data_IF_912006796351
#
_entry.id   IF_912006796351
#
_cell.length_a   1.000
_cell.length_b   1.000
_cell.length_c   1.000
_cell.angle_alpha   90.00
_cell.angle_beta   90.00
_cell.angle_gamma   90.00
#
_symmetry.space_group_name_H-M   'P 1'
#
loop_
_entity.id
_entity.type
_entity.pdbx_description
1 polymer ?
#
# COMPACT_ATOMS: atom_id res chain seq x y z
N UNK A 1 -15.31 -25.40 34.24
CA UNK A 1 -15.53 -26.66 33.02
C UNK A 1 -16.25 -25.52 32.16
N UNK A 2 -14.62 -25.35 31.20
CA UNK A 2 -15.12 -25.10 29.45
C UNK A 2 -14.80 -26.09 28.58
N UNK A 3 -15.23 -26.32 27.73
CA UNK A 3 -14.42 -27.21 26.98
C UNK A 3 -14.06 -26.64 25.24
N UNK A 4 -13.04 -26.95 25.45
CA UNK A 4 -12.24 -26.77 24.09
C UNK A 4 -13.21 -26.34 22.41
N UNK A 5 -12.55 -25.50 22.24
CA UNK A 5 -13.59 -24.71 21.11
C UNK A 5 -12.16 -25.24 19.92
N UNK A 6 -10.66 -25.53 20.40
CA UNK A 6 -9.91 -25.94 19.27
C UNK A 6 -9.86 -27.12 18.35
N UNK A 7 -10.63 -28.01 17.99
CA UNK A 7 -10.64 -28.98 17.80
C UNK A 7 -11.54 -28.73 15.69
N UNK A 8 -11.56 -27.76 15.61
CA UNK A 8 -12.24 -27.80 14.21
C UNK A 8 -11.17 -27.20 13.09
N UNK A 9 -10.19 -26.43 13.32
CA UNK A 9 -9.16 -26.43 12.37
C UNK A 9 -7.59 -27.52 12.38
N UNK A 10 -8.22 -28.80 12.65
CA UNK A 10 -7.20 -29.40 12.43
C UNK A 10 -7.75 -30.42 11.13
N UNK A 11 -9.25 -29.84 11.20
CA UNK A 11 -9.41 -30.86 9.31
C UNK A 11 -9.51 -30.58 8.74
N UNK A 12 -9.21 -28.64 8.50
CA UNK A 12 -9.25 -28.45 7.26
C UNK A 12 -7.50 -28.26 6.88
N UNK A 13 -6.35 -28.41 7.58
CA UNK A 13 -5.09 -28.63 7.37
C UNK A 13 -4.80 -30.16 6.80
N UNK A 14 -5.25 -30.84 7.35
CA UNK A 14 -4.94 -32.20 7.05
C UNK A 14 -5.50 -32.49 5.31
N UNK A 15 -6.78 -31.84 5.13
CA UNK A 15 -7.66 -31.65 3.61
C UNK A 15 -6.70 -30.78 2.59
N UNK A 16 -6.50 -29.84 2.99
CA UNK A 16 -5.39 -28.92 2.36
C UNK A 16 -4.02 -29.58 1.66
N UNK A 17 -3.72 -30.26 2.80
CA UNK A 17 -1.72 -30.63 2.66
C UNK A 17 -2.42 -32.31 1.74
N UNK A 18 -3.43 -33.08 2.05
CA UNK A 18 -3.81 -34.04 1.29
C UNK A 18 -4.07 -33.27 -0.17
N UNK A 19 -4.64 -32.64 -0.71
CA UNK A 19 -5.05 -32.42 -1.90
C UNK A 19 -3.32 -31.63 -2.31
N UNK A 20 -3.15 -31.08 -2.06
CA UNK A 20 -1.80 -30.75 -1.90
C UNK A 20 -0.79 -31.92 -2.86
N UNK A 21 -0.59 -33.13 -1.87
CA UNK A 21 0.20 -34.12 -2.14
C UNK A 21 -0.35 -34.99 -3.42
N UNK A 22 -2.03 -35.09 -3.83
CA UNK A 22 -3.11 -35.50 -4.50
C UNK A 22 -2.28 -35.03 -6.16
N UNK A 23 -2.53 -33.59 -5.92
CA UNK A 23 -2.55 -32.73 -7.04
C UNK A 23 -1.16 -32.86 -7.33
N UNK A 24 -0.14 -32.91 -6.86
CA UNK A 24 1.33 -33.04 -7.25
C UNK A 24 1.81 -34.89 -7.92
N UNK A 25 0.89 -35.61 -7.04
CA UNK A 25 0.74 -36.98 -7.79
C UNK A 25 0.18 -37.34 -9.14
N UNK A 26 -1.01 -36.45 -8.81
CA UNK A 26 -1.30 -36.83 -10.86
C UNK A 26 -0.72 -35.66 -11.02
N UNK A 27 -0.39 -34.87 -11.55
CA UNK A 27 0.63 -33.96 -12.67
C UNK A 27 1.79 -34.91 -12.76
N UNK A 28 2.17 -35.83 -11.80
CA UNK A 28 3.58 -36.62 -12.15
C UNK A 28 3.30 -37.83 -12.79
N UNK A 29 2.59 -38.12 -13.93
CA UNK A 29 2.72 -39.11 -14.76
C UNK A 29 3.76 -39.31 -15.22
N UNK A 30 4.25 -40.81 -14.18
CA UNK A 30 5.82 -41.45 -14.59
C UNK A 30 5.05 -42.12 -15.88
N UNK A 31 5.03 -41.86 -16.87
CA UNK A 31 4.76 -42.77 -18.54
C UNK A 31 6.01 -43.06 -18.58
N UNK A 32 6.21 -45.04 -18.35
CA UNK A 32 7.51 -45.57 -18.75
C UNK A 32 7.35 -46.46 -20.00
N UNK A 33 7.39 -45.52 -20.81
CA UNK A 33 7.22 -46.19 -22.32
C UNK A 33 7.83 -45.17 -23.73
N UNK A 34 8.89 -46.01 -24.36
CA UNK A 34 9.75 -44.64 -24.60
C UNK A 34 9.79 -44.57 -26.55
N UNK A 35 9.65 -42.94 -26.57
CA UNK A 35 9.78 -42.75 -27.98
C UNK A 35 10.83 -41.22 -27.80
N UNK A 36 11.56 -40.80 -28.29
CA UNK A 36 12.17 -39.92 -28.38
C UNK A 36 11.46 -38.65 -29.44
N UNK A 37 10.83 -37.73 -29.16
CA UNK A 37 10.25 -36.80 -30.49
C UNK A 37 10.70 -35.16 -28.75
N UNK A 38 11.59 -34.19 -29.24
CA UNK A 38 12.61 -33.47 -28.65
C UNK A 38 11.62 -32.26 -29.04
N UNK A 39 10.29 -31.94 -28.10
CA UNK A 39 9.64 -30.85 -28.33
C UNK A 39 9.97 -29.31 -27.70
N UNK A 40 10.63 -28.86 -28.51
CA UNK A 40 11.65 -27.45 -28.02
C UNK A 40 10.04 -26.55 -27.78
N UNK A 41 9.32 -27.00 -26.56
CA UNK A 41 7.97 -25.45 -25.89
C UNK A 41 9.14 -24.72 -25.85
N UNK A 42 8.55 -23.30 -26.59
CA UNK A 42 9.42 -22.27 -26.05
C UNK A 42 8.21 -21.56 -24.99
N UNK A 43 8.54 -21.55 -23.63
CA UNK A 43 7.34 -21.12 -23.04
C UNK A 43 7.52 -19.73 -22.61
N UNK A 44 6.91 -18.61 -23.56
CA UNK A 44 6.84 -17.30 -23.12
C UNK A 44 6.28 -17.00 -22.03
N UNK A 45 6.99 -16.43 -21.11
CA UNK A 45 6.62 -16.05 -19.29
C UNK A 45 5.28 -15.43 -19.65
N UNK A 46 4.00 -15.52 -18.65
CA UNK A 46 2.95 -14.23 -18.83
C UNK A 46 4.05 -12.94 -18.86
N UNK A 47 2.58 -12.01 -18.88
CA UNK A 47 3.08 -10.38 -19.37
C UNK A 47 3.71 -10.03 -17.75
N UNK A 48 3.02 -10.56 -17.22
CA UNK A 48 2.69 -9.65 -15.51
C UNK A 48 3.92 -10.49 -14.86
N UNK A 49 4.12 -11.67 -15.24
CA UNK A 49 5.76 -12.13 -14.54
C UNK A 49 7.20 -11.82 -15.08
N UNK A 50 6.94 -11.03 -16.29
CA UNK A 50 7.89 -10.36 -17.32
C UNK A 50 7.89 -8.51 -16.50
N UNK A 51 6.91 -8.34 -16.52
CA UNK A 51 6.71 -6.83 -15.86
C UNK A 51 7.20 -7.15 -14.51
N UNK A 52 7.18 -8.09 -13.70
CA UNK A 52 7.65 -8.07 -12.18
C UNK A 52 8.89 -8.11 -12.24
N UNK A 53 9.90 -8.40 -13.02
CA UNK A 53 11.07 -8.61 -12.98
C UNK A 53 11.77 -8.19 -13.76
N UNK A 54 10.61 -7.22 -14.64
CA UNK A 54 11.54 -5.80 -15.14
C UNK A 54 11.48 -5.01 -14.53
N UNK A 55 10.79 -4.94 -13.31
CA UNK A 55 10.40 -3.64 -12.01
C UNK A 55 11.48 -4.57 -11.30
N UNK A 56 11.88 -5.14 -10.82
CA UNK A 56 13.47 -6.64 -10.17
C UNK A 56 14.41 -5.35 -10.60
N UNK A 57 14.33 -5.98 -11.50
CA UNK A 57 15.41 -5.04 -12.76
C UNK A 57 16.48 -3.94 -12.48
N UNK A 58 14.77 -3.23 -12.69
CA UNK A 58 15.01 -1.68 -12.20
C UNK A 58 15.31 -1.10 -11.11
N UNK A 59 15.72 -1.87 -10.30
CA UNK A 59 15.88 -1.63 -8.92
C UNK A 59 14.94 -1.36 -7.82
N UNK A 60 13.58 -1.89 -8.92
CA UNK A 60 12.44 -2.14 -7.42
C UNK A 60 12.51 -3.25 -6.56
N UNK A 61 12.95 -2.85 -5.39
CA UNK A 61 12.93 -4.02 -4.47
C UNK A 61 11.44 -4.61 -4.23
N UNK A 62 10.99 -5.26 -4.20
CA UNK A 62 9.54 -6.00 -4.00
C UNK A 62 9.04 -6.19 -2.60
N UNK A 63 8.09 -5.18 -2.04
CA UNK A 63 7.52 -5.75 -1.26
C UNK A 63 6.07 -5.91 -1.23
N UNK A 64 6.51 -7.27 -1.78
CA UNK A 64 4.40 -7.93 -2.32
C UNK A 64 3.78 -8.12 -1.56
N UNK A 65 2.71 -8.20 -1.56
CA UNK A 65 1.39 -7.37 -0.75
C UNK A 65 0.31 -9.39 -0.72
N UNK A 66 0.03 -9.72 0.06
CA UNK A 66 -1.31 -10.56 0.14
C UNK A 66 -2.60 -9.83 -0.55
N UNK A 67 -3.65 -10.29 -0.67
CA UNK A 67 -4.73 -9.65 -1.18
C UNK A 67 -5.73 -9.19 0.12
N UNK A 68 -4.67 -9.14 1.26
CA UNK A 68 -4.91 -8.93 2.73
C UNK A 68 -4.71 -7.87 3.71
N UNK A 69 -3.30 -7.09 2.69
CA UNK A 69 -2.57 -5.85 3.37
C UNK A 69 -1.55 -6.39 4.61
N UNK A 70 -1.66 -7.53 4.97
CA UNK A 70 -0.95 -7.73 6.38
C UNK A 70 1.03 -7.93 6.17
N UNK A 71 1.15 -7.64 4.90
CA UNK A 71 2.53 -8.16 4.61
C UNK A 71 3.04 -6.80 4.75
N UNK A 72 2.78 -5.76 4.50
CA UNK A 72 3.76 -4.63 3.85
C UNK A 72 4.25 -3.74 5.55
N UNK A 73 3.07 -3.71 6.32
CA UNK A 73 3.48 -3.09 7.85
C UNK A 73 4.37 -3.96 8.32
N UNK A 74 4.43 -5.14 8.26
CA UNK A 74 5.57 -6.01 8.85
C UNK A 74 6.55 -5.86 8.24
N UNK A 75 6.95 -5.64 6.84
CA UNK A 75 8.35 -5.11 6.37
C UNK A 75 8.80 -4.01 6.54
N UNK A 76 8.55 -2.89 7.16
CA UNK A 76 8.34 -1.62 7.70
C UNK A 76 9.21 -2.20 8.71
N UNK A 77 7.86 -2.91 10.03
CA UNK A 77 7.90 -2.80 10.99
C UNK A 77 9.26 -3.73 11.50
N UNK A 78 9.72 -4.50 11.30
CA UNK A 78 10.82 -5.32 11.03
C UNK A 78 12.58 -4.63 10.27
N UNK A 79 12.56 -3.82 9.65
CA UNK A 79 13.08 -3.37 8.40
C UNK A 79 13.59 -4.37 7.82
N UNK A 80 12.93 -5.24 7.24
CA UNK A 80 13.16 -6.29 6.11
C UNK A 80 13.81 -5.70 4.93
N UNK A 81 14.95 -6.56 4.79
CA UNK A 81 15.41 -6.32 3.08
C UNK A 81 16.08 -4.57 3.46
N UNK A 82 16.53 -3.85 4.20
CA UNK A 82 16.79 -2.66 4.78
C UNK A 82 15.97 -1.75 3.62
N UNK A 83 14.13 -1.85 4.27
CA UNK A 83 13.58 -0.88 3.39
C UNK A 83 13.25 0.64 4.26
N UNK A 84 13.50 0.57 5.48
CA UNK A 84 14.15 1.76 6.49
C UNK A 84 15.17 2.81 6.29
N UNK A 85 16.06 2.16 5.30
CA UNK A 85 17.32 3.30 5.00
C UNK A 85 16.89 4.25 4.07
N UNK A 86 16.38 3.82 2.89
CA UNK A 86 16.09 5.22 2.15
C UNK A 86 14.93 5.87 2.62
N UNK A 87 14.19 5.37 3.60
CA UNK A 87 13.19 6.29 4.48
C UNK A 87 14.11 7.09 5.61
N UNK A 88 15.04 6.83 6.06
CA UNK A 88 16.05 7.49 7.29
C UNK A 88 16.72 8.61 6.27
N UNK A 89 16.88 8.20 5.03
CA UNK A 89 17.48 9.48 4.08
C UNK A 89 16.92 10.49 3.58
N UNK A 90 15.47 10.29 3.70
CA UNK A 90 14.47 10.87 2.95
C UNK A 90 14.25 12.98 3.55
N UNK A 91 14.29 13.48 2.80
CA UNK A 91 13.90 14.84 3.29
C UNK A 91 12.54 14.96 3.58
N UNK A 92 11.94 14.50 2.56
CA UNK A 92 10.26 14.60 2.56
C UNK A 92 9.75 13.22 2.20
N UNK A 93 8.74 13.21 3.56
CA UNK A 93 8.11 11.90 3.90
C UNK A 93 6.46 12.09 3.58
N UNK A 94 5.62 11.37 2.82
CA UNK A 94 4.54 10.99 2.74
C UNK A 94 3.57 10.56 3.66
N UNK A 95 2.50 10.74 4.35
CA UNK A 95 1.96 9.86 5.44
C UNK A 95 0.23 10.04 5.05
N UNK A 96 -0.22 8.67 5.03
CA UNK A 96 -1.62 8.37 4.49
C UNK A 96 -1.97 7.26 4.63
N UNK A 97 -2.96 7.45 3.89
CA UNK A 97 -3.96 5.91 3.85
C UNK A 97 -3.51 5.31 1.98
N UNK A 98 -4.05 4.35 1.86
CA UNK A 98 -3.81 4.09 0.17
C UNK A 98 -4.29 5.27 -0.73
N UNK A 99 -4.79 5.81 -0.53
CA UNK A 99 -5.27 7.08 -1.29
C UNK A 99 -4.09 7.67 -1.82
N UNK A 100 -3.14 7.85 -0.38
CA UNK A 100 -2.07 8.67 -0.42
C UNK A 100 -1.07 7.46 -1.46
N UNK A 101 -1.23 6.29 -1.24
CA UNK A 101 -0.58 5.33 -2.02
C UNK A 101 -0.33 5.51 -3.69
N UNK A 102 -1.27 5.78 -3.76
CA UNK A 102 -1.55 5.51 -5.24
C UNK A 102 -2.40 7.36 -5.86
N UNK A 103 -2.76 8.35 -5.16
CA UNK A 103 -3.04 9.32 -5.61
C UNK A 103 -2.02 10.37 -6.25
N UNK A 104 -0.65 9.84 -6.15
CA UNK A 104 0.38 10.45 -6.81
C UNK A 104 1.04 10.09 -8.27
N UNK A 105 1.26 10.85 -9.53
CA UNK A 105 2.01 10.54 -10.16
C UNK A 105 3.67 10.37 -10.04
N UNK A 106 4.20 9.34 -9.70
CA UNK A 106 5.24 9.55 -9.10
C UNK A 106 6.38 9.79 -9.87
N UNK A 107 6.00 9.62 -11.16
CA UNK A 107 7.59 9.99 -12.14
C UNK A 107 7.28 11.63 -12.10
N UNK A 108 6.33 11.88 -12.02
CA UNK A 108 6.66 13.77 -12.02
C UNK A 108 6.55 14.03 -10.69
N UNK A 109 6.19 13.71 -9.34
CA UNK A 109 6.36 14.11 -8.25
C UNK A 109 8.27 13.55 -7.79
N UNK A 110 8.67 12.29 -8.10
CA UNK A 110 9.96 12.27 -7.88
C UNK A 110 11.02 13.04 -8.52
N UNK A 111 10.46 13.52 -10.00
CA UNK A 111 11.37 14.21 -10.91
C UNK A 111 11.35 15.47 -10.49
N UNK A 112 10.43 16.10 -10.01
CA UNK A 112 10.31 17.73 -9.15
C UNK A 112 11.22 17.87 -7.79
N UNK A 113 11.11 16.93 -6.98
CA UNK A 113 11.92 16.27 -5.52
C UNK A 113 13.12 16.58 -5.89
N UNK A 114 13.34 15.91 -7.04
CA UNK A 114 15.15 15.67 -7.16
C UNK A 114 15.31 16.91 -8.12
N UNK A 115 14.90 17.35 -8.69
CA UNK A 115 15.37 18.63 -8.96
C UNK A 115 15.52 19.74 -8.06
N UNK A 116 14.99 19.45 -7.18
CA UNK A 116 15.07 20.46 -6.27
C UNK A 116 16.10 19.71 -4.84
N UNK A 117 17.39 18.68 -5.19
CA UNK A 117 18.22 18.23 -4.48
C UNK A 117 17.43 17.44 -3.51
N UNK A 118 15.80 17.11 -3.20
CA UNK A 118 15.45 16.69 -2.48
C UNK A 118 14.96 14.96 -2.06
N UNK A 119 15.38 14.13 -1.37
CA UNK A 119 14.93 12.80 -1.52
C UNK A 119 13.38 12.68 -1.25
N UNK A 120 12.32 12.04 -1.70
CA UNK A 120 11.31 11.77 -1.20
C UNK A 120 10.67 10.00 -1.00
N UNK A 121 10.43 9.85 -0.09
CA UNK A 121 9.84 8.98 0.37
C UNK A 121 8.34 8.77 0.94
N UNK A 122 7.00 7.87 -0.31
CA UNK A 122 5.88 7.54 0.50
C UNK A 122 6.26 6.89 0.97
N UNK A 123 5.54 7.08 2.66
CA UNK A 123 5.07 6.03 3.57
C UNK A 123 3.52 6.22 3.76
N UNK A 124 2.74 5.63 2.73
CA UNK A 124 1.64 5.86 3.30
C UNK A 124 1.36 4.21 3.27
N UNK A 125 0.17 4.14 3.88
CA UNK A 125 -0.13 2.44 3.91
C UNK A 125 -1.66 1.72 3.50
N UNK A 126 -2.11 1.13 3.47
CA UNK A 126 -3.20 0.25 2.48
C UNK A 126 -3.77 0.43 4.14
N UNK A 127 -5.45 -0.04 3.96
CA UNK A 127 -6.24 -0.73 5.30
C UNK A 127 -7.35 0.66 5.17
N UNK A 128 -7.45 2.01 4.78
CA UNK A 128 -7.44 2.95 5.47
C UNK A 128 -6.88 3.44 6.57
N UNK A 129 -5.12 3.32 7.03
CA UNK A 129 -4.63 3.50 7.42
C UNK A 129 -4.53 4.97 8.29
N UNK A 130 -4.42 5.00 9.40
CA UNK A 130 -3.83 6.28 9.63
C UNK A 130 -3.02 7.33 9.75
N UNK A 131 -2.37 8.14 10.73
CA UNK A 131 -1.04 8.89 11.13
C UNK A 131 -0.57 7.60 12.15
N UNK A 132 -1.15 6.77 12.33
CA UNK A 132 -0.53 6.28 13.80
C UNK A 132 0.61 5.09 13.54
N UNK A 133 0.60 4.22 12.44
CA UNK A 133 1.54 3.16 11.97
C UNK A 133 2.87 4.36 11.15
N UNK A 134 2.81 4.65 10.43
CA UNK A 134 4.02 5.78 9.66
C UNK A 134 4.97 6.64 10.96
N UNK A 135 3.88 7.08 11.92
CA UNK A 135 4.06 8.39 13.16
C UNK A 135 4.98 7.26 13.91
N UNK A 136 4.84 5.58 13.97
CA UNK A 136 5.37 4.94 15.01
C UNK A 136 6.89 4.48 14.77
N UNK A 137 6.54 4.16 12.85
CA UNK A 137 8.27 3.84 12.46
C UNK A 137 9.01 5.13 12.28
N UNK A 138 8.70 6.46 12.13
CA UNK A 138 9.46 7.44 12.20
C UNK A 138 9.91 7.47 13.82
N UNK A 139 9.12 7.50 14.89
CA UNK A 139 9.96 7.58 15.82
C UNK A 139 10.56 6.26 16.38
N UNK A 140 10.15 5.03 16.00
CA UNK A 140 11.13 3.69 16.09
C UNK A 140 12.39 3.48 15.45
N UNK A 141 12.61 4.46 14.37
CA UNK A 141 13.78 4.16 13.30
C UNK A 141 14.25 5.22 13.96
N UNK A 142 13.77 6.25 14.36
CA UNK A 142 14.54 7.77 14.37
C UNK A 142 14.30 8.71 12.95
N UNK A 143 13.71 8.65 12.45
CA UNK A 143 13.73 9.17 11.25
C UNK A 143 13.06 10.31 10.98
N UNK A 144 13.80 11.76 10.83
CA UNK A 144 13.41 13.01 11.28
C UNK A 144 13.57 13.58 9.46
N UNK A 145 12.46 14.15 9.49
CA UNK A 145 12.43 14.45 7.66
C UNK A 145 12.37 15.86 8.62
N UNK A 146 12.67 16.22 7.20
CA UNK A 146 12.32 18.00 7.23
C UNK A 146 11.25 18.46 7.02
N UNK A 147 10.59 17.74 6.26
CA UNK A 147 8.88 17.93 5.45
C UNK A 147 7.77 16.85 5.56
N UNK A 148 7.20 16.91 6.44
CA UNK A 148 5.66 16.11 6.45
C UNK A 148 4.99 16.45 5.32
N UNK A 149 4.49 15.64 4.33
CA UNK A 149 3.42 15.67 3.25
C UNK A 149 2.28 14.81 3.80
N UNK A 150 1.15 15.59 4.67
CA UNK A 150 -0.15 14.41 5.03
C UNK A 150 -1.08 14.30 4.25
N UNK A 151 -1.87 13.51 4.06
CA UNK A 151 -2.69 12.76 3.19
C UNK A 151 -4.15 12.78 4.32
N UNK A 152 -5.11 13.91 4.54
CA UNK A 152 -6.13 14.01 5.12
C UNK A 152 -7.51 13.40 4.59
N UNK A 153 -7.20 11.78 4.81
CA UNK A 153 -8.26 10.87 4.91
C UNK A 153 -9.03 11.68 6.10
N UNK A 154 -10.70 10.71 5.91
CA UNK A 154 -11.58 10.97 7.06
C UNK A 154 -11.15 10.39 8.29
N UNK A 155 -9.97 9.62 8.25
CA UNK A 155 -9.89 8.86 9.55
C UNK A 155 -8.44 8.69 9.92
N UNK A 156 -7.92 9.71 9.37
CA UNK A 156 -6.23 10.06 9.22
C UNK A 156 -5.82 10.51 10.90
N UNK A 157 -6.36 11.39 11.64
CA UNK A 157 -5.71 11.63 13.50
C UNK A 157 -7.02 10.81 14.50
N UNK A 158 -7.44 9.40 13.80
CA UNK A 158 -7.43 9.00 14.64
C UNK A 158 -6.77 7.75 15.52
N UNK A 159 -6.43 7.75 16.62
CA UNK A 159 -5.35 7.06 17.63
C UNK A 159 -5.16 5.43 17.32
N UNK A 160 -6.01 4.97 17.06
CA UNK A 160 -5.81 3.46 16.93
C UNK A 160 -5.16 3.00 15.56
N UNK A 161 -4.82 1.87 15.67
CA UNK A 161 -3.83 1.89 14.48
C UNK A 161 -5.18 0.99 13.33
N UNK A 162 -5.53 1.14 11.91
CA UNK A 162 -6.00 -0.11 11.30
C UNK A 162 -5.99 -1.38 11.84
N UNK A 163 -6.81 -2.23 11.15
CA UNK A 163 -7.02 -3.81 11.69
C UNK A 163 -5.87 -4.41 10.96
N UNK A 164 -4.98 -3.59 9.99
CA UNK A 164 -3.72 -3.98 9.18
C UNK A 164 -2.62 -4.55 10.00
N UNK A 165 -2.53 -3.07 10.33
CA UNK A 165 -1.20 -2.93 11.73
C UNK A 165 -1.81 -3.18 12.91
N UNK A 166 -2.61 -3.16 13.50
CA UNK A 166 -2.78 -3.64 14.92
C UNK A 166 -2.21 -4.61 15.18
N UNK A 167 -2.29 -6.18 14.77
CA UNK A 167 -1.76 -7.30 14.52
C UNK A 167 -0.28 -7.38 14.50
N UNK A 168 0.42 -6.33 13.58
CA UNK A 168 1.61 -6.69 13.43
C UNK A 168 2.88 -5.22 14.50
N UNK A 169 1.53 -4.85 14.66
CA UNK A 169 1.89 -3.85 16.31
C UNK A 169 2.26 -5.26 17.57
N UNK A 170 0.88 -5.08 17.70
CA UNK A 170 0.56 -6.09 19.18
C UNK A 170 1.52 -7.42 18.93
N UNK A 171 1.17 -8.26 18.09
CA UNK A 171 1.58 -9.56 17.48
C UNK A 171 3.06 -9.95 17.44
N UNK A 172 4.04 -8.86 17.74
CA UNK A 172 5.36 -8.70 17.94
C UNK A 172 5.95 -9.85 19.19
N UNK A 173 6.51 -11.32 18.56
CA UNK A 173 7.33 -11.87 19.74
C UNK A 173 5.95 -13.06 19.58
N UNK A 174 4.79 -13.43 19.86
CA UNK A 174 4.19 -14.06 19.64
C UNK A 174 4.26 -15.51 18.72
N UNK A 175 4.20 -16.69 18.97
CA UNK A 175 3.82 -17.85 18.45
C UNK A 175 2.87 -17.55 17.12
N UNK A 176 1.63 -17.29 17.40
CA UNK A 176 0.72 -17.01 16.50
C UNK A 176 1.41 -15.83 15.26
N UNK A 177 2.11 -15.20 15.48
CA UNK A 177 2.89 -14.22 14.91
C UNK A 177 3.84 -15.05 13.94
N UNK A 178 4.73 -15.95 14.30
CA UNK A 178 5.75 -16.92 13.87
C UNK A 178 4.85 -17.81 12.59
N UNK A 179 3.80 -18.49 13.16
CA UNK A 179 3.13 -19.32 12.22
C UNK A 179 2.50 -18.30 11.39
N UNK A 180 2.35 -16.85 11.07
CA UNK A 180 1.57 -16.31 10.17
C UNK A 180 2.64 -16.29 9.20
N UNK A 181 3.88 -16.18 9.53
CA UNK A 181 5.11 -15.55 9.01
C UNK A 181 5.94 -16.82 8.67
N UNK A 182 5.36 -18.01 8.72
CA UNK A 182 5.73 -19.18 8.42
C UNK A 182 4.80 -19.89 7.33
N UNK A 183 3.68 -19.70 7.26
CA UNK A 183 2.23 -19.53 6.57
C UNK A 183 2.75 -18.66 5.20
N UNK A 184 2.84 -17.22 5.56
CA UNK A 184 2.98 -16.58 4.93
C UNK A 184 4.09 -16.77 3.37
N UNK A 185 5.60 -17.49 4.22
CA UNK A 185 6.46 -17.77 3.75
C UNK A 185 6.28 -19.27 2.51
N UNK A 186 6.04 -19.94 3.39
CA UNK A 186 6.10 -21.28 2.78
C UNK A 186 4.57 -20.78 1.19
N UNK A 187 3.49 -20.23 1.51
CA UNK A 187 2.75 -19.82 0.26
C UNK A 187 3.12 -19.07 -0.26
N UNK A 188 4.00 -17.86 -0.03
CA UNK A 188 5.16 -17.63 -1.22
C UNK A 188 5.90 -18.51 -2.12
N UNK A 189 6.38 -19.51 -1.04
CA UNK A 189 7.39 -20.31 -2.07
C UNK A 189 6.98 -21.37 -2.64
N UNK A 190 5.50 -21.93 -2.24
CA UNK A 190 4.56 -22.86 -2.90
C UNK A 190 4.44 -22.24 -3.95
N UNK A 191 3.55 -21.39 -3.82
CA UNK A 191 2.71 -20.37 -5.15
C UNK A 191 3.97 -20.00 -6.00
N UNK A 192 5.39 -19.47 -5.90
CA UNK A 192 6.07 -19.31 -7.22
C UNK A 192 6.36 -20.61 -7.25
N UNK A 193 6.60 -21.97 -6.89
CA UNK A 193 7.05 -23.12 -7.14
C UNK A 193 5.92 -23.50 -8.23
N UNK A 194 4.69 -23.78 -7.56
CA UNK A 194 3.44 -24.16 -8.49
C UNK A 194 3.18 -23.42 -9.68
N UNK A 195 3.37 -22.08 -9.75
CA UNK A 195 3.34 -21.32 -10.85
C UNK A 195 4.44 -21.35 -11.60
N UNK A 196 6.22 -21.68 -11.41
CA UNK A 196 6.98 -22.15 -12.76
C UNK A 196 6.29 -23.76 -12.85
N UNK A 197 5.80 -24.55 -12.27
CA UNK A 197 5.70 -25.60 -12.61
C UNK A 197 4.47 -26.07 -13.78
N UNK A 198 2.94 -25.24 -13.27
CA UNK A 198 2.13 -25.38 -13.50
C UNK A 198 1.93 -23.81 -14.45
N UNK A 199 2.62 -23.03 -14.61
CA UNK A 199 1.95 -21.47 -15.68
C UNK A 199 1.15 -21.78 -17.13
N UNK A 200 1.26 -23.09 -17.40
CA UNK A 200 1.32 -23.49 -18.54
C UNK A 200 -0.13 -24.80 -18.71
N UNK A 201 -0.91 -25.17 -17.12
CA UNK A 201 -1.68 -25.73 -17.15
C UNK A 201 -3.19 -25.16 -16.51
N UNK A 202 -2.97 -24.26 -15.83
CA UNK A 202 -4.13 -23.68 -14.70
C UNK A 202 -5.12 -22.79 -15.87
N UNK A 203 -6.13 -23.20 -16.12
CA UNK A 203 -7.27 -22.00 -16.75
C UNK A 203 -7.42 -20.93 -15.61
N UNK A 204 -8.00 -19.49 -16.50
CA UNK A 204 -8.25 -18.69 -15.98
C UNK A 204 -8.48 -18.30 -14.62
N UNK A 205 -9.67 -19.40 -14.29
CA UNK A 205 -10.71 -18.85 -13.55
C UNK A 205 -9.70 -19.80 -11.97
N UNK A 206 -8.93 -20.64 -12.26
CA UNK A 206 -8.29 -21.58 -10.97
C UNK A 206 -7.16 -20.84 -10.58
N UNK A 207 -6.81 -20.01 -11.41
CA UNK A 207 -5.53 -18.66 -11.08
C UNK A 207 -6.26 -17.61 -10.25
N UNK A 208 -7.55 -17.58 -9.80
CA UNK A 208 -8.02 -15.95 -9.04
C UNK A 208 -8.25 -17.03 -7.70
N UNK A 209 -7.92 -18.13 -7.39
CA UNK A 209 -7.97 -18.72 -6.27
C UNK A 209 -6.71 -19.24 -5.68
N UNK A 210 -5.46 -19.26 -6.47
CA UNK A 210 -4.23 -19.74 -5.72
C UNK A 210 -3.26 -18.41 -5.98
N UNK A 211 -3.56 -17.19 -6.53
CA UNK A 211 -2.47 -16.41 -6.86
C UNK A 211 -3.39 -15.45 -6.12
N UNK A 212 -2.23 -14.31 -5.00
CA UNK A 212 -2.48 -13.32 -4.78
C UNK A 212 -3.50 -12.44 -5.30
N UNK A 213 -4.42 -12.01 -5.60
CA UNK A 213 -5.38 -11.14 -6.58
C UNK A 213 -5.08 -10.19 -6.89
N UNK A 214 -3.56 -9.77 -6.04
CA UNK A 214 -3.28 -8.01 -6.59
C UNK A 214 -1.90 -8.53 -6.46
N UNK A 215 -1.02 -8.79 -7.34
CA UNK A 215 0.46 -8.58 -6.77
C UNK A 215 0.59 -7.22 -6.96
N UNK A 216 1.31 -6.14 -5.92
CA UNK A 216 1.39 -4.58 -5.45
C UNK A 216 2.86 -4.64 -5.55
N UNK A 217 3.57 -3.81 -5.94
CA UNK A 217 5.16 -3.99 -5.79
C UNK A 217 5.96 -2.23 -5.34
N UNK A 218 6.23 -1.91 -4.48
CA UNK A 218 6.52 -0.77 -3.51
C UNK A 218 8.08 -0.58 -4.37
N UNK A 219 8.04 0.34 -4.31
CA UNK A 219 9.93 0.65 -4.57
C UNK A 219 10.51 1.30 -3.68
N UNK A 220 11.54 0.23 -2.99
CA UNK A 220 12.21 0.53 -2.25
C UNK A 220 12.84 1.75 -1.59
N UNK A 221 13.36 2.28 -3.21
CA UNK A 221 14.46 3.86 -2.67
C UNK A 221 13.45 5.28 -2.73
N UNK A 222 12.07 5.28 -3.02
CA UNK A 222 11.00 5.79 -2.34
C UNK A 222 9.94 5.74 -2.22
N UNK A 223 9.57 4.26 -1.84
CA UNK A 223 7.83 4.22 -1.41
C UNK A 223 7.06 4.26 -1.87
N UNK A 224 7.25 4.49 -3.37
CA UNK A 224 5.97 4.32 -4.42
C UNK A 224 5.50 3.48 -4.74
N UNK A 225 4.21 3.12 -5.08
CA UNK A 225 4.04 1.74 -6.02
C UNK A 225 3.84 2.17 -6.89
N UNK A 226 4.28 0.92 -7.81
CA UNK A 226 3.82 0.74 -9.20
C UNK A 226 2.61 0.40 -9.63
N UNK A 227 2.11 1.33 -9.35
CA UNK A 227 0.21 1.63 -10.01
C UNK A 227 0.37 0.87 -11.28
N UNK A 228 0.84 0.63 -12.34
CA UNK A 228 0.72 0.09 -13.13
C UNK A 228 0.24 -0.94 -13.44
N UNK A 229 0.61 -2.14 -12.30
CA UNK A 229 0.25 -3.33 -11.87
C UNK A 229 -1.07 -2.94 -11.68
N UNK A 230 -1.72 -2.30 -11.19
CA UNK A 230 -2.38 -2.26 -10.21
C UNK A 230 -3.91 -2.23 -10.93
N UNK A 231 -3.91 -1.15 -11.98
CA UNK A 231 -4.76 -0.24 -12.78
C UNK A 231 -5.15 -1.23 -13.72
N UNK A 232 -4.37 -2.08 -14.15
CA UNK A 232 -4.76 -3.56 -15.32
C UNK A 232 -5.43 -4.43 -14.87
N UNK A 233 -5.26 -4.81 -12.93
CA UNK A 233 -5.96 -5.66 -12.35
C UNK A 233 -7.66 -5.12 -11.68
N UNK A 234 -7.65 -3.92 -11.19
CA UNK A 234 -8.43 -3.24 -11.20
C UNK A 234 -9.47 -3.08 -11.67
N UNK A 235 -10.50 -3.80 -12.29
CA UNK A 235 -11.62 -3.48 -13.48
C UNK A 235 -11.92 -2.07 -13.61
N UNK A 236 -11.45 -1.68 -14.49
CA UNK A 236 -11.63 -0.38 -15.21
C UNK A 236 -12.80 -0.03 -15.49
N UNK A 237 -14.03 -1.47 -15.36
CA UNK A 237 -15.49 -1.39 -15.38
C UNK A 237 -15.94 -0.28 -14.46
N UNK A 238 -15.40 0.31 -13.58
CA UNK A 238 -16.12 0.94 -12.29
C UNK A 238 -15.28 2.13 -12.27
N UNK A 239 -14.42 2.76 -13.36
CA UNK A 239 -14.06 4.20 -13.38
C UNK A 239 -15.24 5.39 -13.24
N UNK A 240 -15.24 5.77 -12.22
CA UNK A 240 -16.37 6.96 -11.50
C UNK A 240 -15.45 8.50 -11.65
N UNK A 241 -16.60 9.41 -12.10
CA UNK A 241 -15.90 10.46 -11.67
C UNK A 241 -16.19 10.89 -10.18
N UNK A 242 -15.78 11.58 -10.02
CA UNK A 242 -15.57 12.07 -8.42
C UNK A 242 -16.56 13.14 -8.45
N UNK A 243 -17.72 12.60 -8.00
CA UNK A 243 -19.08 13.47 -7.89
C UNK A 243 -18.99 13.95 -6.45
N UNK A 244 -19.18 15.55 -6.28
CA UNK A 244 -19.30 16.17 -5.26
C UNK A 244 -20.36 16.31 -4.67
N UNK A 245 -20.30 14.82 -3.71
CA UNK A 245 -21.14 14.22 -3.18
C UNK A 245 -21.37 15.20 -1.30
N UNK A 246 -22.99 15.62 -1.39
CA UNK A 246 -23.04 16.05 0.13
C UNK A 246 -23.11 14.95 0.72
N UNK A 247 -21.72 14.37 1.61
CA UNK A 247 -21.27 13.41 2.34
C UNK A 247 -21.87 14.18 3.72
N UNK A 248 -23.20 13.55 4.65
CA UNK A 248 -23.56 14.11 5.92
C UNK A 248 -22.57 13.62 6.60
N UNK A 249 -21.20 12.84 6.35
CA UNK A 249 -19.97 12.83 7.54
C UNK A 249 -19.16 14.32 6.85
N UNK A 250 -19.13 14.85 5.73
CA UNK A 250 -18.84 15.92 5.56
C UNK A 250 -18.81 17.18 6.64
N UNK A 251 -18.28 17.26 7.28
CA UNK A 251 -18.46 18.55 8.73
C UNK A 251 -17.35 19.77 8.35
N UNK A 252 -18.14 20.85 8.47
CA UNK A 252 -17.37 21.86 7.91
C UNK A 252 -16.62 22.75 9.42
N UNK A 253 -17.10 21.71 10.57
CA UNK A 253 -16.42 22.13 11.58
C UNK A 253 -16.24 20.65 12.72
N UNK A 254 -14.75 20.77 13.65
CA UNK A 254 -14.32 20.16 13.90
C UNK A 254 -15.23 20.01 15.34
N UNK A 255 -15.26 18.50 15.60
CA UNK A 255 -15.55 18.76 16.88
C UNK A 255 -14.83 18.63 18.50
N UNK A 256 -15.03 18.62 19.46
CA UNK A 256 -14.15 18.60 20.33
C UNK A 256 -12.67 17.75 20.52
N UNK A 257 -13.59 16.16 20.35
CA UNK A 257 -12.61 14.82 20.56
C UNK A 257 -11.77 14.84 18.83
N UNK A 258 -12.06 15.36 17.78
CA UNK A 258 -11.42 15.75 16.35
C UNK A 258 -10.18 16.20 16.54
N UNK A 259 -10.57 17.89 17.58
CA UNK A 259 -9.58 18.64 17.74
C UNK A 259 -8.16 18.18 18.97
N UNK A 260 -8.96 17.69 19.96
CA UNK A 260 -7.78 16.83 20.72
C UNK A 260 -7.13 15.94 20.00
N UNK A 261 -7.83 14.86 19.04
CA UNK A 261 -6.89 14.00 18.19
C UNK A 261 -5.44 15.00 17.25
N UNK A 262 -6.21 16.11 16.63
CA UNK A 262 -5.04 16.74 15.78
C UNK A 262 -4.57 17.13 17.00
N UNK A 263 -4.84 18.15 17.92
CA UNK A 263 -3.53 17.99 18.86
C UNK A 263 -2.47 17.07 19.09
N UNK A 264 -2.67 16.03 19.88
CA UNK A 264 -2.45 14.48 19.85
C UNK A 264 -1.32 14.56 18.98
N UNK A 265 -1.50 14.46 17.68
CA UNK A 265 -0.58 13.70 16.40
C UNK A 265 0.10 15.29 16.12
N UNK A 266 -0.26 16.48 16.30
CA UNK A 266 0.85 17.55 16.14
C UNK A 266 1.87 17.79 17.25
N UNK A 267 1.64 17.46 18.42
CA UNK A 267 2.27 17.39 19.62
C UNK A 267 3.56 15.75 19.47
N UNK A 268 2.46 15.04 18.78
CA UNK A 268 4.08 13.95 18.78
C UNK A 268 4.29 14.09 17.62
N UNK A 269 4.02 14.74 16.44
CA UNK A 269 4.96 15.05 15.37
C UNK A 269 5.67 15.85 15.58
N UNK A 270 5.60 16.95 16.02
CA UNK A 270 6.75 18.19 16.77
C UNK A 270 8.26 17.52 17.79
N UNK A 271 7.92 16.24 18.51
CA UNK A 271 8.78 15.24 19.04
C UNK A 271 9.71 14.69 17.85
N UNK A 272 8.96 14.35 16.97
CA UNK A 272 10.01 13.62 16.13
C UNK A 272 11.02 14.69 15.73
N UNK A 273 10.94 15.51 14.64
CA UNK A 273 11.36 16.67 14.67
C UNK A 273 10.60 18.05 14.91
N UNK A 274 11.19 18.99 16.25
CA UNK A 274 10.57 20.38 16.10
C UNK A 274 10.02 20.98 15.26
N UNK A 275 11.27 21.15 14.48
CA UNK A 275 11.25 22.06 12.98
C UNK A 275 10.72 21.20 11.53
N UNK A 276 10.10 20.25 11.85
CA UNK A 276 9.44 19.84 10.39
C UNK A 276 8.28 20.85 10.14
N UNK A 277 8.24 20.93 8.88
CA UNK A 277 7.20 21.44 7.91
C UNK A 277 6.19 20.55 7.60
N UNK A 278 5.06 20.96 8.43
CA UNK A 278 4.02 20.71 7.78
C UNK A 278 2.63 20.79 7.20
N UNK A 279 2.57 19.93 5.56
CA UNK A 279 2.30 20.34 4.99
C UNK A 279 0.64 19.05 4.60
N UNK A 280 -0.47 20.11 4.67
CA UNK A 280 -1.64 19.01 4.10
C UNK A 280 -2.32 18.98 2.50
N UNK A 281 -2.60 17.76 2.43
CA UNK A 281 -3.29 17.14 1.12
C UNK A 281 -4.46 16.59 0.85
N UNK A 282 -5.19 16.90 -0.03
CA UNK A 282 -6.09 15.93 0.13
C UNK A 282 -6.55 15.52 -1.10
N UNK A 283 -6.48 14.11 -0.94
CA UNK A 283 -6.60 13.34 -2.52
C UNK A 283 -7.89 13.17 -2.84
N UNK A 284 -8.71 13.78 -4.04
CA UNK A 284 -10.07 13.38 -3.78
C UNK A 284 -10.38 11.91 -4.33
N UNK A 285 -11.93 11.73 -3.86
CA UNK A 285 -12.43 10.58 -3.95
C UNK A 285 -13.97 10.51 -3.86
N UNK A 286 -14.95 9.43 -3.80
CA UNK A 286 -15.87 9.52 -3.91
C UNK A 286 -16.81 10.32 -2.54
N UNK A 287 -16.06 10.27 -1.81
CA UNK A 287 -16.76 11.01 -0.56
C UNK A 287 -15.59 12.59 -0.03
N UNK A 288 -15.17 12.82 -1.43
CA UNK A 288 -14.35 14.27 -0.85
C UNK A 288 -15.32 15.35 -0.43
N UNK A 289 -14.85 15.53 1.01
CA UNK A 289 -14.86 16.88 1.61
C UNK A 289 -13.90 17.62 2.08
N UNK A 290 -13.77 18.79 1.08
CA UNK A 290 -12.89 19.83 0.86
C UNK A 290 -12.81 20.77 1.89
N UNK A 291 -14.03 21.09 2.56
CA UNK A 291 -14.31 22.09 3.91
C UNK A 291 -14.13 21.62 5.13
N UNK A 292 -13.78 19.95 5.31
CA UNK A 292 -12.91 19.40 6.39
C UNK A 292 -11.55 19.70 6.13
N UNK A 293 -10.83 19.64 5.07
CA UNK A 293 -9.05 19.86 4.92
C UNK A 293 -9.00 21.45 5.19
N UNK A 294 -9.81 22.47 5.01
CA UNK A 294 -9.85 23.96 5.30
C UNK A 294 -10.03 24.25 6.69
N UNK A 295 -10.75 23.20 7.39
CA UNK A 295 -11.22 23.06 8.76
C UNK A 295 -10.47 23.19 9.58
N UNK A 296 -9.44 21.63 9.09
CA UNK A 296 -8.16 21.19 10.05
C UNK A 296 -6.98 22.10 9.84
N UNK A 297 -6.37 22.79 7.81
CA UNK A 297 -5.16 23.54 7.74
C UNK A 297 -5.21 24.72 8.58
N UNK A 298 -6.64 24.94 8.48
CA UNK A 298 -7.25 26.56 9.43
C UNK A 298 -6.77 26.72 10.79
N UNK A 299 -7.20 25.47 11.72
CA UNK A 299 -7.17 25.24 12.95
C UNK A 299 -5.44 24.94 13.04
N UNK A 300 -4.71 24.24 12.69
CA UNK A 300 -3.10 24.17 12.61
C UNK A 300 -2.50 25.19 12.09
N UNK A 301 -3.08 26.23 11.37
CA UNK A 301 -2.07 27.44 10.96
C UNK A 301 -1.00 26.72 10.20
N UNK A 302 -1.54 25.83 9.35
CA UNK A 302 -0.75 25.21 8.24
C UNK A 302 -1.30 25.28 6.52
N UNK A 303 -0.26 25.14 5.66
CA UNK A 303 -0.80 25.35 4.32
C UNK A 303 -1.67 23.99 4.23
N UNK A 304 -2.61 23.98 3.51
CA UNK A 304 -3.48 22.47 3.07
C UNK A 304 -4.01 22.82 1.67
N UNK A 305 -2.99 21.50 0.60
CA UNK A 305 -3.63 21.65 -1.15
C UNK A 305 -4.64 21.08 -1.11
N UNK A 306 -5.67 21.52 -1.99
CA UNK A 306 -6.91 21.28 -2.59
C UNK A 306 -6.71 21.34 -3.87
N UNK A 307 -7.08 20.45 -4.44
CA UNK A 307 -7.28 20.58 -6.26
C UNK A 307 -8.66 20.92 -7.06
N UNK A 308 -8.37 22.13 -7.77
CA UNK A 308 -9.46 22.89 -8.20
C UNK A 308 -10.55 22.59 -8.71
N UNK A 309 -10.27 21.51 -9.11
CA UNK A 309 -11.37 20.77 -9.87
C UNK A 309 -11.92 19.32 -9.80
N UNK A 310 -12.06 19.16 -8.83
CA UNK A 310 -12.16 17.76 -8.35
C UNK A 310 -13.16 16.21 -9.28
N UNK A 311 -14.57 17.48 -9.94
CA UNK A 311 -14.65 16.60 -10.44
C UNK A 311 -14.54 16.09 -12.30
N UNK A 312 -13.61 17.08 -12.28
CA UNK A 312 -12.59 16.58 -13.62
C UNK A 312 -12.01 15.15 -13.32
N UNK A 313 -11.91 14.46 -11.97
CA UNK A 313 -11.06 13.59 -11.84
C UNK A 313 -11.33 12.41 -11.31
N UNK A 314 -11.48 11.40 -11.94
CA UNK A 314 -11.80 9.56 -12.34
C UNK A 314 -11.12 8.87 -11.21
N UNK A 315 -11.74 7.91 -10.55
CA UNK A 315 -11.38 6.62 -9.53
C UNK A 315 -11.90 5.61 -10.05
N UNK A 316 -11.09 4.58 -10.04
CA UNK A 316 -10.87 2.99 -11.02
C UNK A 316 -11.49 2.10 -9.64
N UNK A 317 -11.78 3.02 -8.26
CA UNK A 317 -12.41 1.60 -7.59
C UNK A 317 -13.38 2.88 -6.50
N UNK A 318 -13.82 3.78 -6.90
CA UNK A 318 -14.33 4.87 -6.01
C UNK A 318 -13.38 5.38 -5.02
N UNK A 319 -12.47 5.19 -5.01
CA UNK A 319 -11.41 5.79 -3.86
C UNK A 319 -10.00 6.24 -4.98
N UNK A 320 -9.59 5.52 -5.42
CA UNK A 320 -8.52 5.81 -6.03
C UNK A 320 -8.16 6.19 -7.23
N UNK A 321 -7.56 7.25 -7.42
CA UNK A 321 -7.48 7.57 -8.57
C UNK A 321 -7.05 7.25 -10.03
N UNK A 322 -7.66 7.30 -11.11
CA UNK A 322 -7.07 6.74 -12.58
C UNK A 322 -5.62 7.71 -12.83
N UNK A 323 -4.66 6.46 -13.42
CA UNK A 323 -3.53 7.69 -13.75
C UNK A 323 -3.74 8.75 -14.24
N UNK A 324 -4.44 8.96 -15.35
CA UNK A 324 -4.45 10.49 -15.59
C UNK A 324 -4.73 11.65 -14.78
N UNK A 325 -5.61 10.41 -13.38
CA UNK A 325 -6.34 11.91 -12.65
C UNK A 325 -5.47 12.16 -11.77
N UNK A 326 -4.50 11.13 -11.23
CA UNK A 326 -3.41 11.26 -10.25
C UNK A 326 -2.44 12.23 -11.22
N UNK A 327 -1.90 11.94 -12.23
CA UNK A 327 -1.06 12.78 -13.05
C UNK A 327 -1.50 14.23 -13.29
N UNK A 328 -3.14 14.41 -13.22
CA UNK A 328 -3.71 16.02 -13.33
C UNK A 328 -3.10 16.85 -11.53
N UNK A 329 -4.04 15.66 -10.97
CA UNK A 329 -3.43 16.36 -9.36
C UNK A 329 -2.50 16.26 -8.88
N UNK A 330 -1.56 15.26 -9.22
CA UNK A 330 -0.01 15.88 -9.10
C UNK A 330 0.83 17.04 -9.61
N UNK A 331 0.06 17.75 -11.09
CA UNK A 331 0.56 18.57 -11.96
C UNK A 331 0.41 20.01 -10.98
N UNK A 332 -1.27 19.93 -10.09
CA UNK A 332 -1.16 21.57 -9.63
C UNK A 332 -0.72 21.27 -8.32
N UNK A 333 -0.71 19.67 -7.44
CA UNK A 333 0.27 19.63 -6.18
C UNK A 333 1.63 20.63 -6.19
N UNK A 334 2.00 20.26 -7.49
CA UNK A 334 3.47 20.59 -7.56
C UNK A 334 3.82 22.04 -7.79
N UNK A 335 2.59 22.60 -8.28
CA UNK A 335 2.51 24.09 -8.88
C UNK A 335 1.97 24.74 -7.21
N UNK A 336 1.17 24.24 -6.31
CA UNK A 336 0.86 24.85 -5.43
C UNK A 336 2.39 24.50 -4.26
N UNK A 337 3.31 23.41 -4.44
CA UNK A 337 4.34 23.45 -3.41
C UNK A 337 5.51 24.70 -4.00
N UNK A 338 5.10 25.11 -5.27
CA UNK A 338 5.80 26.04 -5.84
C UNK A 338 5.60 27.62 -5.17
N UNK A 339 4.01 27.73 -5.46
CA UNK A 339 3.33 28.74 -4.52
C UNK A 339 3.98 28.97 -2.67
N UNK A 340 4.10 28.16 -2.12
CA UNK A 340 3.94 28.39 -0.91
C UNK A 340 6.11 28.48 -0.30
N UNK A 341 5.91 29.75 0.44
CA UNK A 341 7.39 30.16 0.92
C UNK A 341 7.51 29.08 1.79
N UNK A 342 8.29 28.52 1.67
CA UNK A 342 8.83 27.21 3.38
C UNK A 342 10.70 27.61 3.28
N UNK A 343 10.39 28.17 4.01
CA UNK A 343 12.25 28.81 4.81
C UNK A 343 12.61 27.15 5.10
#
# INVERSE_FOLDING_TARGET
MTRSRYCRYWWIFSLTGAIVYGVVSLLIGVDSSGGGLGWRVSIAPRRDVQQVRELLDRGHGVVGFDAFGYREPYQFWHNNDGIIEPLRAADVVFLGSSRAQFGYDQSLLISEFKRRNLKVYNLSFGCNENLGFGVELLERYQVKPAMLIINLDLNIFRRKFSHCTQDVVAGHGTIAFQRHRLAQTLQFSLLNSLNRLIAWATPRDFNHYLLPNYLLVRRKATGFWATELFETHAQLNNVTSIAMVDDPECRQSLNAEERKNIDYWRDRLARINPNVTLLFTYIPHDRFCPDRLQAIAKYLKQPGFQYSHPAQLQTFDTSHLTRDSASDYTLEFVKWLESIEYD
#
